data_IF_800089929974
#
_entry.id   IF_800089929974
#
_cell.length_a   1.000
_cell.length_b   1.000
_cell.length_c   1.000
_cell.angle_alpha   90.00
_cell.angle_beta   90.00
_cell.angle_gamma   90.00
#
_symmetry.space_group_name_H-M   'P 1'
#
loop_
_entity.id
_entity.type
_entity.pdbx_description
1 polymer ?
#
# COMPACT_ATOMS: atom_id res chain seq x y z
N UNK A 1 8.38 -32.71 2.67
CA UNK A 1 8.19 -30.90 2.87
C UNK A 1 8.51 -30.15 1.55
N UNK A 2 7.28 -29.70 1.11
CA UNK A 2 7.59 -28.93 -0.34
C UNK A 2 8.24 -27.71 -0.40
N UNK A 3 9.43 -27.41 -1.32
CA UNK A 3 9.66 -25.66 -1.43
C UNK A 3 8.44 -24.85 -1.15
N UNK A 4 7.43 -24.89 -1.62
CA UNK A 4 5.88 -23.87 -1.07
C UNK A 4 6.06 -24.41 0.37
N UNK A 5 5.73 -25.38 0.58
CA UNK A 5 5.73 -25.49 2.47
C UNK A 5 6.67 -24.28 3.19
N UNK A 6 8.09 -24.67 2.73
CA UNK A 6 9.12 -23.60 3.22
C UNK A 6 8.47 -23.16 3.61
N UNK A 7 8.40 -22.11 2.12
CA UNK A 7 8.30 -20.51 1.66
C UNK A 7 6.72 -19.84 2.73
N UNK A 8 6.12 -20.85 2.48
CA UNK A 8 4.58 -20.52 3.58
C UNK A 8 4.87 -20.59 4.96
N UNK A 9 5.65 -21.55 5.65
CA UNK A 9 6.61 -21.52 7.10
C UNK A 9 7.21 -20.18 6.99
N UNK A 10 8.29 -19.70 6.47
CA UNK A 10 9.05 -18.50 6.27
C UNK A 10 7.84 -17.48 5.84
N UNK A 11 7.26 -17.32 5.79
CA UNK A 11 6.27 -16.30 5.39
C UNK A 11 5.41 -16.24 6.46
N UNK A 12 4.93 -16.59 7.30
CA UNK A 12 4.41 -16.54 8.53
C UNK A 12 5.31 -15.88 9.35
N UNK A 13 5.87 -16.34 9.80
CA UNK A 13 7.21 -15.33 10.78
C UNK A 13 7.28 -13.71 9.83
N UNK A 14 6.96 -13.40 9.01
CA UNK A 14 7.02 -11.15 7.96
C UNK A 14 5.75 -11.29 8.28
N UNK A 15 6.44 -9.94 8.64
CA UNK A 15 5.24 -8.45 9.05
C UNK A 15 4.58 -8.76 7.34
N UNK A 16 3.60 -8.08 7.20
CA UNK A 16 2.62 -7.81 5.81
C UNK A 16 3.46 -5.68 5.88
N UNK A 17 3.58 -6.27 4.50
CA UNK A 17 3.62 -4.71 4.09
C UNK A 17 3.42 -3.46 4.73
N UNK A 18 3.61 -2.49 5.11
CA UNK A 18 2.94 -1.20 6.04
C UNK A 18 2.40 -0.66 4.78
N UNK A 19 1.39 -0.26 4.42
CA UNK A 19 0.71 0.56 3.73
C UNK A 19 1.64 2.36 3.08
N UNK A 20 2.01 2.93 4.85
CA UNK A 20 2.63 4.08 4.56
C UNK A 20 3.95 3.92 4.16
N UNK A 21 4.46 2.71 4.19
CA UNK A 21 6.01 2.52 3.75
C UNK A 21 5.88 1.84 2.39
N UNK A 22 4.81 1.31 1.68
CA UNK A 22 4.74 0.94 0.39
C UNK A 22 5.02 2.33 -0.22
N UNK A 23 3.87 3.49 0.15
CA UNK A 23 3.84 4.37 -0.63
C UNK A 23 5.12 5.29 -0.92
N UNK A 24 5.85 5.41 0.67
CA UNK A 24 7.06 5.71 0.22
C UNK A 24 8.28 5.52 -0.39
N UNK A 25 8.55 3.68 -0.38
CA UNK A 25 9.21 3.43 -1.66
C UNK A 25 8.04 3.18 -3.40
N UNK A 26 7.27 3.59 -3.34
CA UNK A 26 6.47 4.28 -5.06
C UNK A 26 6.90 5.63 -4.97
N UNK A 27 7.62 6.37 -3.78
CA UNK A 27 8.24 7.98 -4.39
C UNK A 27 6.94 8.76 -4.16
N UNK A 28 6.05 8.52 -3.98
CA UNK A 28 4.65 9.33 -3.06
C UNK A 28 5.21 10.27 -2.24
N UNK A 29 4.94 11.33 -2.37
CA UNK A 29 5.97 12.33 -1.53
C UNK A 29 5.23 12.92 -0.26
N UNK A 30 4.91 12.08 0.68
CA UNK A 30 4.64 11.91 1.79
C UNK A 30 4.73 11.69 3.05
N UNK A 31 4.77 12.62 3.86
CA UNK A 31 5.43 12.17 5.31
C UNK A 31 4.53 11.31 6.37
N UNK A 32 5.25 11.35 8.03
CA UNK A 32 4.40 10.64 8.51
C UNK A 32 2.88 11.39 9.37
N UNK A 33 3.17 12.51 9.19
CA UNK A 33 1.92 13.81 9.86
C UNK A 33 1.09 13.82 8.60
N UNK A 34 1.32 13.98 7.59
CA UNK A 34 0.64 13.81 6.22
C UNK A 34 -0.14 12.62 6.29
N UNK A 35 0.65 11.46 6.10
CA UNK A 35 -0.14 10.39 6.18
C UNK A 35 -1.18 9.88 7.22
N UNK A 36 -0.71 10.33 8.64
CA UNK A 36 -1.74 10.30 9.84
C UNK A 36 -3.22 11.07 9.47
N UNK A 37 -2.58 12.50 8.98
CA UNK A 37 -4.33 13.18 8.82
C UNK A 37 -4.97 12.86 7.07
N UNK A 38 -4.42 12.36 6.23
CA UNK A 38 -5.35 11.85 5.21
C UNK A 38 -5.55 10.27 5.64
N UNK A 39 -5.41 9.10 6.65
CA UNK A 39 -5.62 8.35 7.17
C UNK A 39 -7.15 9.02 7.80
N UNK A 40 -6.94 9.78 8.76
CA UNK A 40 -7.97 10.13 9.72
C UNK A 40 -9.14 11.12 8.81
N UNK A 41 -9.53 11.71 8.06
CA UNK A 41 -10.17 12.21 6.72
C UNK A 41 -10.72 11.16 5.96
N UNK A 42 -9.85 10.01 5.98
CA UNK A 42 -10.48 8.73 5.37
C UNK A 42 -9.96 9.06 3.55
N UNK A 43 -8.96 9.85 3.44
CA UNK A 43 -8.69 10.13 2.34
C UNK A 43 -7.74 9.09 1.30
N UNK A 44 -6.83 7.97 2.12
CA UNK A 44 -6.77 7.01 1.73
C UNK A 44 -7.22 5.79 1.52
N UNK A 45 -7.75 5.35 0.43
CA UNK A 45 -8.34 4.11 0.33
C UNK A 45 -7.69 2.92 0.04
N UNK A 46 -7.54 1.57 0.77
CA UNK A 46 -7.31 0.51 -0.13
C UNK A 46 -8.42 -0.29 -0.50
N UNK A 47 -8.21 -0.62 -1.69
CA UNK A 47 -9.70 -1.56 -2.45
C UNK A 47 -10.50 -1.24 -1.75
N UNK A 48 -10.89 0.15 -2.25
CA UNK A 48 -11.64 1.00 -2.25
C UNK A 48 -12.11 1.21 -0.87
N UNK A 49 -11.92 0.85 -0.06
CA UNK A 49 -11.96 1.11 1.64
C UNK A 49 -11.00 2.10 2.46
N UNK A 50 -12.06 2.53 3.41
CA UNK A 50 -10.76 3.74 3.83
C UNK A 50 -9.81 2.98 4.81
N UNK A 51 -8.70 3.17 4.97
CA UNK A 51 -7.63 3.49 5.84
C UNK A 51 -7.17 3.31 6.86
N UNK A 52 -7.17 2.85 8.21
CA UNK A 52 -6.27 2.90 8.96
C UNK A 52 -4.79 3.48 9.18
N UNK A 53 -4.38 4.44 10.10
CA UNK A 53 -3.07 4.44 10.28
C UNK A 53 -1.99 3.27 10.25
N UNK A 54 -2.59 1.92 10.58
CA UNK A 54 -1.64 0.81 11.10
C UNK A 54 -2.03 -0.35 9.91
N UNK A 55 -2.71 0.48 8.72
CA UNK A 55 -3.23 -0.68 7.60
C UNK A 55 -2.05 -1.33 6.98
N UNK A 56 -1.81 -2.37 6.57
CA UNK A 56 -0.95 -3.47 5.78
C UNK A 56 -2.08 -4.50 4.76
N UNK A 57 -0.93 -4.39 3.63
CA UNK A 57 -1.39 -5.32 2.38
C UNK A 57 -1.11 -6.48 2.34
N UNK A 58 -2.65 -7.09 2.06
CA UNK A 58 -2.58 -8.68 2.23
C UNK A 58 -2.01 -9.42 1.10
N UNK A 59 -1.65 -10.65 0.54
CA UNK A 59 -1.00 -10.92 -0.32
C UNK A 59 -2.51 -11.03 -1.51
N UNK A 60 -2.33 -10.73 -2.65
CA UNK A 60 -2.56 -10.39 -3.70
C UNK A 60 -2.82 -9.47 -4.48
N UNK A 61 -3.85 -9.04 -4.93
CA UNK A 61 -3.60 -7.53 -5.94
C UNK A 61 -4.28 -6.75 -4.55
N UNK A 62 -3.88 -5.57 -4.37
CA UNK A 62 -3.85 -4.27 -3.46
C UNK A 62 -4.04 -3.39 -4.30
N UNK A 63 -5.57 -2.28 -4.37
CA UNK A 63 -5.08 -1.25 -5.42
C UNK A 63 -5.29 -0.01 -4.19
N UNK A 64 -4.36 0.55 -4.10
CA UNK A 64 -4.29 1.76 -3.28
C UNK A 64 -4.77 3.46 -3.68
N UNK A 65 -5.60 3.83 -3.48
CA UNK A 65 -6.01 5.77 -4.22
C UNK A 65 -5.48 6.74 -2.69
N UNK A 66 -5.15 7.32 -3.18
CA UNK A 66 -4.71 8.34 -2.67
C UNK A 66 -5.72 9.66 -2.56
N UNK A 67 -6.24 10.78 -2.18
CA UNK A 67 -6.84 12.11 -2.37
C UNK A 67 -6.11 13.26 -1.45
N UNK A 68 -5.97 14.02 -2.19
CA UNK A 68 -4.92 15.14 -1.46
C UNK A 68 -5.23 16.27 -1.94
N UNK A 69 -6.70 17.01 -1.68
CA UNK A 69 -7.53 18.27 -2.26
C UNK A 69 -8.02 17.84 -3.40
N UNK A 70 -7.81 18.60 -4.35
CA UNK A 70 -7.90 17.99 -5.99
C UNK A 70 -7.06 16.98 -6.90
N UNK A 71 -5.77 16.81 -6.01
CA UNK A 71 -4.97 15.64 -6.92
C UNK A 71 -5.57 14.50 -6.52
N UNK A 72 -5.61 13.34 -6.86
CA UNK A 72 -5.13 12.03 -6.31
C UNK A 72 -4.16 11.06 -7.29
N UNK A 73 -3.73 10.24 -6.74
CA UNK A 73 -2.94 8.91 -6.76
C UNK A 73 -3.74 7.73 -6.92
N UNK A 74 -3.44 6.68 -7.90
CA UNK A 74 -3.89 5.39 -8.12
C UNK A 74 -2.41 4.24 -8.03
N UNK A 75 -2.45 3.74 -6.89
CA UNK A 75 -1.40 2.80 -6.87
C UNK A 75 -1.79 1.24 -7.13
N UNK A 76 -1.37 0.20 -7.92
CA UNK A 76 -1.35 -1.34 -7.92
C UNK A 76 -0.30 -1.98 -7.30
N UNK A 77 -0.76 -2.49 -6.34
CA UNK A 77 0.44 -3.59 -6.02
C UNK A 77 0.29 -4.88 -5.46
N UNK A 78 0.80 -6.14 -6.07
CA UNK A 78 0.62 -7.25 -6.04
C UNK A 78 1.74 -7.53 -4.77
N UNK A 79 0.97 -7.99 -3.89
CA UNK A 79 2.01 -8.97 -2.56
C UNK A 79 2.23 -10.61 -2.66
N UNK A 80 2.80 -10.85 -2.44
CA UNK A 80 2.95 -12.64 -2.39
C UNK A 80 4.36 -12.75 -1.63
N UNK A 81 3.46 -13.80 -0.41
CA UNK A 81 4.27 -14.20 0.66
C UNK A 81 4.92 -13.35 1.63
N UNK A 82 3.70 -11.61 1.47
CA UNK A 82 3.81 -10.77 2.18
C UNK A 82 5.26 -10.06 2.17
N UNK A 83 5.10 -9.91 0.40
CA UNK A 83 6.40 -9.36 -0.80
C UNK A 83 5.78 -8.69 -1.13
N UNK A 84 6.24 -7.32 -1.27
CA UNK A 84 5.52 -6.57 -2.48
C UNK A 84 6.15 -7.54 -3.98
N UNK A 85 5.77 -7.94 -4.99
CA UNK A 85 6.70 -8.46 -6.29
C UNK A 85 6.50 -7.68 -7.24
N UNK A 86 5.48 -7.02 -7.64
CA UNK A 86 5.03 -5.95 -8.51
C UNK A 86 4.28 -4.58 -8.05
N UNK A 87 4.80 -3.30 -8.31
CA UNK A 87 3.79 -2.33 -8.18
C UNK A 87 4.11 -1.39 -8.93
N UNK A 88 2.79 -0.40 -9.61
CA UNK A 88 2.86 0.31 -10.65
C UNK A 88 1.97 1.64 -9.89
N UNK A 89 2.89 2.53 -10.44
CA UNK A 89 2.08 4.16 -10.44
C UNK A 89 1.19 4.50 -11.63
N UNK A 90 -0.33 4.05 -11.59
CA UNK A 90 -0.90 5.01 -12.28
C UNK A 90 -1.66 6.36 -13.33
N UNK A 91 -1.46 7.09 -12.36
CA UNK A 91 -1.73 8.70 -12.26
C UNK A 91 -1.39 9.46 -11.01
N UNK A 92 -0.77 9.76 -11.29
CA UNK A 92 -1.02 11.40 -10.83
C UNK A 92 -1.31 12.48 -11.74
N UNK A 93 -2.62 13.14 -11.27
CA UNK A 93 -3.39 14.59 -12.14
C UNK A 93 -2.81 15.60 -11.10
N UNK A 94 -0.96 15.56 -11.24
CA UNK A 94 -0.54 17.05 -10.47
C UNK A 94 -0.87 18.04 -11.79
N UNK A 95 -2.28 18.95 -11.34
CA UNK A 95 -2.88 20.08 -11.89
C UNK A 95 -1.42 20.78 -11.90
N UNK A 96 -0.56 21.27 -13.04
CA UNK A 96 0.42 22.37 -13.29
C UNK A 96 -0.15 23.23 -12.81
#
# INVERSE_FOLDING_TARGET
MTLEDLVNFVSRLRRKPSLYKVLKKLGFPINKEEFLHLCATQSVLLNSMPCEIGTRLSDGTNIIDVHYGDESARFWVEVKYKRIIRAHSMSVNLLK
#
